data_IF_331294997887
#
_entry.id   IF_331294997887
#
_cell.length_a   1.000
_cell.length_b   1.000
_cell.length_c   1.000
_cell.angle_alpha   90.00
_cell.angle_beta   90.00
_cell.angle_gamma   90.00
#
_symmetry.space_group_name_H-M   'P 1'
#
loop_
_entity.id
_entity.type
_entity.pdbx_description
1 polymer ?
#
# COMPACT_ATOMS: atom_id res chain seq x y z
N UNK A 1 11.65 51.58 -36.88
CA UNK A 1 12.90 50.23 -37.20
C UNK A 1 13.38 50.37 -35.34
N UNK A 2 13.83 48.87 -35.20
CA UNK A 2 13.59 47.65 -35.81
C UNK A 2 13.43 46.75 -34.35
N UNK A 3 12.54 45.89 -33.84
CA UNK A 3 12.11 44.38 -33.72
C UNK A 3 13.20 43.34 -34.38
N UNK A 4 13.92 42.42 -33.56
CA UNK A 4 13.40 42.29 -32.19
C UNK A 4 14.01 41.17 -31.31
N UNK A 5 14.19 40.53 -30.16
CA UNK A 5 13.48 39.72 -30.22
C UNK A 5 13.88 38.06 -29.41
N UNK A 6 14.46 38.05 -28.46
CA UNK A 6 15.55 36.91 -28.02
C UNK A 6 16.10 35.75 -28.69
N UNK A 7 17.20 35.48 -27.67
CA UNK A 7 17.90 34.21 -27.52
C UNK A 7 18.30 33.61 -26.75
N UNK A 8 17.53 32.41 -25.51
CA UNK A 8 17.99 31.34 -25.25
C UNK A 8 19.13 31.79 -24.25
N UNK A 9 18.91 31.34 -23.05
CA UNK A 9 19.88 31.12 -21.89
C UNK A 9 20.61 29.42 -21.76
N UNK A 10 21.57 29.84 -22.16
CA UNK A 10 22.19 28.70 -22.00
C UNK A 10 22.98 28.03 -20.66
N UNK A 11 21.89 27.54 -20.12
CA UNK A 11 22.11 26.39 -18.75
C UNK A 11 21.71 25.12 -18.87
N UNK A 12 22.54 24.31 -18.17
CA UNK A 12 21.90 23.05 -17.71
C UNK A 12 22.06 22.15 -18.72
N UNK A 13 23.49 21.63 -19.57
CA UNK A 13 23.61 20.51 -20.00
C UNK A 13 24.29 19.86 -18.71
N UNK A 14 23.17 19.26 -18.03
CA UNK A 14 22.95 18.15 -17.08
C UNK A 14 22.35 17.21 -17.83
N UNK A 15 23.12 16.16 -18.30
CA UNK A 15 22.00 14.28 -18.42
C UNK A 15 21.34 14.92 -17.44
N UNK A 16 20.31 14.77 -16.87
CA UNK A 16 19.19 14.40 -16.16
C UNK A 16 19.52 12.80 -16.40
N UNK A 17 19.80 12.08 -15.10
CA UNK A 17 19.86 10.68 -14.77
C UNK A 17 18.69 10.52 -14.44
N UNK A 18 17.88 10.25 -15.43
CA UNK A 18 16.38 9.34 -15.10
C UNK A 18 16.98 8.28 -14.17
N UNK A 19 17.60 8.17 -13.34
CA UNK A 19 16.79 7.28 -12.38
C UNK A 19 15.32 6.59 -12.09
N UNK A 20 15.25 5.90 -13.14
CA UNK A 20 13.66 5.37 -13.26
C UNK A 20 13.86 4.08 -12.10
N UNK A 21 13.04 5.14 -11.60
CA UNK A 21 12.61 4.25 -10.52
C UNK A 21 11.63 3.22 -10.90
N UNK A 22 12.44 2.01 -11.09
CA UNK A 22 12.07 0.64 -11.03
C UNK A 22 10.70 0.50 -9.89
N UNK A 23 9.37 -0.35 -10.36
CA UNK A 23 8.95 -0.52 -8.92
C UNK A 23 9.66 -2.08 -9.00
N UNK A 24 10.42 -2.33 -7.46
CA UNK A 24 10.93 -3.04 -7.03
C UNK A 24 10.33 -4.51 -7.51
N UNK A 25 8.75 -4.54 -7.90
CA UNK A 25 8.54 -5.79 -8.02
C UNK A 25 8.96 -6.34 -9.85
N UNK A 26 9.55 -5.22 -10.58
CA UNK A 26 9.49 -5.62 -12.09
C UNK A 26 11.19 -6.63 -12.15
N UNK A 27 11.96 -6.67 -11.53
CA UNK A 27 13.27 -6.93 -10.88
C UNK A 27 13.11 -8.85 -10.88
N UNK A 28 12.10 -9.36 -11.97
CA UNK A 28 12.05 -10.57 -11.90
C UNK A 28 13.20 -11.44 -11.75
N UNK A 29 13.67 -12.24 -10.50
CA UNK A 29 14.36 -13.31 -10.55
C UNK A 29 13.87 -14.53 -10.66
N UNK A 30 14.28 -15.00 -12.18
CA UNK A 30 14.59 -17.01 -12.25
C UNK A 30 14.60 -17.80 -11.50
N UNK A 31 14.22 -18.54 -10.38
CA UNK A 31 14.53 -19.58 -10.16
C UNK A 31 13.69 -20.71 -10.17
N UNK A 32 14.24 -22.20 -10.63
CA UNK A 32 13.47 -23.05 -10.80
C UNK A 32 12.82 -23.73 -9.17
N UNK A 33 12.05 -24.46 -9.08
CA UNK A 33 11.64 -25.14 -7.72
C UNK A 33 10.28 -25.05 -7.33
N UNK A 34 9.43 -25.70 -7.07
CA UNK A 34 8.39 -25.94 -5.90
C UNK A 34 7.71 -25.14 -5.54
N UNK A 35 5.91 -24.87 -5.88
CA UNK A 35 4.56 -24.48 -5.63
C UNK A 35 4.96 -22.85 -5.02
N UNK A 36 4.02 -21.98 -6.27
CA UNK A 36 3.98 -20.83 -6.02
C UNK A 36 2.56 -20.43 -4.79
N UNK A 37 2.66 -21.27 -3.67
CA UNK A 37 2.02 -20.23 -2.16
C UNK A 37 2.28 -19.15 -2.68
N UNK A 38 0.90 -18.62 -2.97
CA UNK A 38 0.67 -17.02 -2.61
C UNK A 38 1.68 -16.22 -2.28
N UNK A 39 1.37 -14.98 -2.50
CA UNK A 39 2.35 -13.29 -1.86
C UNK A 39 2.21 -13.19 -0.57
N UNK A 40 1.49 -14.18 0.09
CA UNK A 40 1.60 -13.90 1.78
C UNK A 40 2.39 -14.98 1.98
N UNK A 41 2.98 -14.78 3.09
CA UNK A 41 4.01 -15.82 3.61
C UNK A 41 3.39 -16.22 4.93
N UNK A 42 3.38 -17.68 5.72
CA UNK A 42 2.57 -18.28 6.62
C UNK A 42 1.46 -18.94 5.68
N UNK A 43 1.19 -19.74 7.15
CA UNK A 43 -0.07 -20.80 6.83
C UNK A 43 -1.72 -20.44 7.28
N UNK A 44 -2.55 -20.09 6.75
CA UNK A 44 -3.79 -19.57 7.50
C UNK A 44 -4.06 -20.56 8.71
N UNK A 45 -4.45 -20.14 10.08
CA UNK A 45 -5.16 -20.70 11.09
C UNK A 45 -3.46 -21.26 11.99
N UNK A 46 -2.11 -20.83 11.22
CA UNK A 46 -1.28 -21.06 12.06
C UNK A 46 -0.57 -19.84 12.17
N UNK A 47 -0.10 -19.16 11.06
CA UNK A 47 0.75 -18.10 11.33
C UNK A 47 0.11 -16.57 11.45
N UNK A 48 -1.32 -16.85 10.87
CA UNK A 48 -2.54 -16.15 11.09
C UNK A 48 -3.60 -16.42 10.98
N UNK A 49 -4.51 -15.56 11.57
CA UNK A 49 -5.87 -15.94 11.87
C UNK A 49 -6.96 -16.50 10.78
N UNK A 50 -7.60 -17.49 10.78
CA UNK A 50 -8.33 -18.12 9.38
C UNK A 50 -10.23 -17.82 9.75
N UNK A 51 -10.38 -17.19 10.14
CA UNK A 51 -11.73 -16.37 10.15
C UNK A 51 -12.38 -16.79 9.06
N UNK A 52 -13.88 -17.70 9.11
CA UNK A 52 -14.29 -17.85 8.13
C UNK A 52 -15.45 -17.19 7.80
N UNK A 53 -16.33 -16.56 9.25
CA UNK A 53 -16.88 -15.81 9.37
C UNK A 53 -16.65 -14.65 10.17
N UNK A 54 -17.37 -13.35 10.38
CA UNK A 54 -16.66 -12.33 11.35
C UNK A 54 -17.13 -12.79 12.96
N UNK A 55 -16.12 -12.59 13.70
CA UNK A 55 -16.64 -12.89 15.15
C UNK A 55 -17.28 -11.72 15.77
N UNK A 56 -18.26 -11.89 16.62
CA UNK A 56 -18.54 -10.80 17.64
C UNK A 56 -16.90 -10.58 18.28
N UNK A 57 -16.82 -9.31 18.61
CA UNK A 57 -16.02 -8.46 19.30
C UNK A 57 -16.91 -7.25 20.27
N UNK A 58 -15.63 -6.64 21.09
CA UNK A 58 -15.78 -5.47 21.65
C UNK A 58 -15.71 -4.59 21.00
N UNK A 59 -15.30 -4.38 19.65
CA UNK A 59 -15.65 -3.03 18.78
C UNK A 59 -16.78 -2.09 18.97
N UNK A 60 -16.45 -1.10 19.29
CA UNK A 60 -17.70 0.00 18.61
C UNK A 60 -17.08 1.47 18.39
N UNK A 61 -17.50 1.87 17.25
CA UNK A 61 -17.51 2.83 16.40
C UNK A 61 -17.97 3.96 17.68
N UNK A 62 -18.61 3.84 18.43
CA UNK A 62 -18.52 5.12 20.02
C UNK A 62 -17.70 5.28 20.31
N UNK A 63 -16.82 4.36 20.58
CA UNK A 63 -15.68 4.40 21.49
C UNK A 63 -14.17 5.14 20.48
N UNK A 64 -14.24 5.35 19.15
CA UNK A 64 -13.45 5.69 18.60
C UNK A 64 -13.49 7.15 18.33
N UNK A 65 -12.41 7.74 18.24
CA UNK A 65 -12.28 9.08 18.34
C UNK A 65 -12.86 9.98 17.05
N UNK A 66 -12.50 9.43 15.83
CA UNK A 66 -12.93 10.25 14.74
C UNK A 66 -13.56 9.25 13.58
N UNK A 67 -14.34 9.88 12.51
CA UNK A 67 -14.66 9.06 11.87
C UNK A 67 -13.38 7.94 10.62
N UNK A 68 -13.69 6.83 10.09
CA UNK A 68 -12.67 6.17 9.17
C UNK A 68 -13.02 4.91 9.69
N UNK A 69 -11.31 4.22 9.11
CA UNK A 69 -11.71 2.51 8.90
C UNK A 69 -10.78 2.44 10.16
N UNK A 70 -11.11 1.30 11.08
CA UNK A 70 -10.43 0.87 12.22
C UNK A 70 -10.20 -0.86 12.00
N UNK A 71 -8.87 -1.08 12.34
CA UNK A 71 -8.73 -2.45 12.27
C UNK A 71 -9.13 -3.09 13.45
N UNK A 72 -9.57 -4.20 13.42
CA UNK A 72 -10.21 -5.40 14.75
C UNK A 72 -9.12 -5.56 15.48
N UNK A 73 -8.82 -5.42 16.68
CA UNK A 73 -7.42 -5.67 17.68
C UNK A 73 -7.66 -7.55 17.74
N UNK A 74 -9.09 -7.66 17.97
CA UNK A 74 -9.26 -9.16 18.90
C UNK A 74 -9.05 -10.30 17.73
N UNK A 75 -9.46 -9.78 16.23
CA UNK A 75 -9.47 -10.51 15.23
C UNK A 75 -7.86 -10.26 14.32
N UNK A 76 -6.96 -10.01 15.38
CA UNK A 76 -5.81 -9.89 14.93
C UNK A 76 -5.65 -9.33 13.46
N UNK A 77 -6.28 -8.27 13.41
CA UNK A 77 -6.23 -7.20 11.87
C UNK A 77 -7.16 -8.14 10.82
N UNK A 78 -7.83 -8.87 11.09
CA UNK A 78 -8.29 -10.01 9.63
C UNK A 78 -9.50 -8.81 9.29
N UNK A 79 -10.42 -8.33 10.45
CA UNK A 79 -11.48 -7.87 10.25
C UNK A 79 -10.97 -6.12 10.51
N UNK A 80 -11.78 -5.46 9.53
CA UNK A 80 -11.52 -3.73 10.02
C UNK A 80 -13.55 -3.60 10.40
N UNK A 81 -13.37 -2.53 10.39
CA UNK A 81 -14.78 -1.56 11.07
C UNK A 81 -14.48 -0.51 9.92
N UNK A 82 -15.78 0.27 9.38
CA UNK A 82 -16.04 1.58 9.17
C UNK A 82 -16.92 2.22 9.46
N UNK A 83 -16.22 3.28 10.29
CA UNK A 83 -16.84 4.22 11.01
C UNK A 83 -17.19 5.65 10.61
N UNK A 84 -18.49 6.04 10.65
CA UNK A 84 -19.22 7.22 10.56
C UNK A 84 -20.29 7.67 11.55
N UNK A 85 -20.11 9.06 12.34
CA UNK A 85 -20.95 9.17 13.12
C UNK A 85 -21.45 8.58 14.41
N UNK A 86 -20.47 7.76 14.58
CA UNK A 86 -20.14 6.40 15.81
C UNK A 86 -21.05 5.44 15.45
N UNK A 87 -21.25 4.84 14.20
CA UNK A 87 -21.98 3.99 13.86
C UNK A 87 -20.59 3.21 12.91
#
# INVERSE_FOLDING_TARGET
MKIWGGLLVLLALAPHSLSKRTKRWEEGHGGHGQQQQGWVRGTAGVDYPDYKEIPRTGFRCSQQPYEGMYADLETQCQVYHVCHNGR
#
